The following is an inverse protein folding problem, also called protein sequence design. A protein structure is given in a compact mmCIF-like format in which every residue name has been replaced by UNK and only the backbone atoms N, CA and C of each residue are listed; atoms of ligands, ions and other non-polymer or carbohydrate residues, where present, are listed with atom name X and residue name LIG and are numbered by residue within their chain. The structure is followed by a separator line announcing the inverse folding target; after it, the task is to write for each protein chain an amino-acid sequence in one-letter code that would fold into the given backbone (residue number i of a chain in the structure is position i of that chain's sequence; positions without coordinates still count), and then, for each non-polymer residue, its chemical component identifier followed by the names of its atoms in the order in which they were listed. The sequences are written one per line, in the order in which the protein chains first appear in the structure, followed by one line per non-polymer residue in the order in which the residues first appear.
data_IF_579792886128
#
_entry.id   IF_579792886128
#
_cell.length_a   1.000
_cell.length_b   1.000
_cell.length_c   1.000
_cell.angle_alpha   90.00
_cell.angle_beta   90.00
_cell.angle_gamma   90.00
#
_symmetry.space_group_name_H-M   'P 1'
#
loop_
_entity.id
_entity.type
_entity.pdbx_description
1 polymer ?
#
# COMPACT_ATOMS: atom_id res chain seq x y z
N UNK A 1 14.22 -14.15 7.04
CA UNK A 1 14.29 -13.96 8.74
C UNK A 1 12.82 -13.58 8.84
N UNK A 2 11.65 -12.28 8.33
CA UNK A 2 10.49 -12.71 8.72
C UNK A 2 9.83 -13.84 8.63
N UNK A 3 10.08 -14.58 7.00
CA UNK A 3 9.09 -15.20 6.17
C UNK A 3 9.42 -16.73 7.70
N UNK A 4 10.08 -16.75 8.39
CA UNK A 4 10.83 -17.84 8.78
C UNK A 4 10.32 -17.99 10.15
N UNK A 5 10.41 -16.63 10.58
CA UNK A 5 9.56 -16.82 12.11
C UNK A 5 8.47 -16.77 11.74
N UNK A 6 7.71 -16.39 10.73
CA UNK A 6 6.35 -16.45 10.53
C UNK A 6 6.13 -18.09 10.55
N UNK A 7 6.64 -18.69 9.44
CA UNK A 7 6.75 -20.20 9.27
C UNK A 7 7.11 -21.01 10.82
N UNK A 8 7.64 -20.50 11.73
CA UNK A 8 8.04 -21.27 13.00
C UNK A 8 6.42 -21.40 14.01
N UNK A 9 6.09 -19.47 13.86
CA UNK A 9 5.02 -19.51 14.82
C UNK A 9 4.02 -20.55 14.19
N UNK A 10 3.60 -20.41 12.89
CA UNK A 10 2.71 -21.27 12.21
C UNK A 10 2.46 -22.67 12.79
N UNK A 11 4.35 -23.20 12.79
CA UNK A 11 4.19 -24.73 13.38
C UNK A 11 3.67 -24.76 14.40
N UNK A 12 3.95 -23.93 15.85
CA UNK A 12 3.93 -23.59 17.29
C UNK A 12 2.95 -23.89 17.45
N UNK A 13 1.51 -23.24 16.29
CA UNK A 13 0.71 -23.59 16.72
C UNK A 13 0.04 -24.90 15.85
N UNK A 14 0.30 -25.77 15.74
CA UNK A 14 0.33 -26.76 14.76
C UNK A 14 -0.08 -26.92 13.48
N UNK A 15 0.39 -25.68 12.89
CA UNK A 15 -0.25 -25.71 11.52
C UNK A 15 1.03 -27.00 10.46
N UNK A 16 0.94 -27.46 9.31
CA UNK A 16 1.69 -27.74 8.36
C UNK A 16 2.31 -27.21 7.92
N UNK A 17 3.63 -26.41 8.11
CA UNK A 17 4.17 -25.88 6.85
C UNK A 17 5.59 -26.29 5.97
N UNK A 18 5.08 -26.22 4.73
CA UNK A 18 5.72 -26.84 3.66
C UNK A 18 6.56 -25.99 2.53
N UNK A 19 7.40 -25.49 2.05
CA UNK A 19 8.11 -24.84 1.63
C UNK A 19 7.89 -25.36 0.06
N UNK A 20 7.42 -24.27 -0.56
CA UNK A 20 7.58 -24.27 -2.64
C UNK A 20 6.39 -25.26 -3.03
N UNK A 21 5.75 -25.41 -1.86
CA UNK A 21 4.24 -26.35 -2.19
C UNK A 21 3.26 -25.94 -3.34
N UNK A 22 3.18 -25.97 -4.33
CA UNK A 22 1.97 -25.36 -4.62
C UNK A 22 0.50 -25.68 -4.92
N UNK A 23 0.51 -27.39 -4.22
CA UNK A 23 -0.57 -27.68 -3.81
C UNK A 23 -1.18 -27.44 -1.93
N UNK A 24 -0.16 -27.02 -1.74
CA UNK A 24 -1.04 -26.23 -0.09
C UNK A 24 -2.26 -25.76 -0.26
N UNK A 25 -2.92 -25.23 0.75
CA UNK A 25 -4.16 -24.67 0.98
C UNK A 25 -3.58 -23.52 1.28
N UNK A 26 -2.86 -22.82 1.64
CA UNK A 26 -2.98 -21.46 1.83
C UNK A 26 -1.58 -21.29 1.27
N UNK A 27 -1.11 -20.15 0.48
CA UNK A 27 0.00 -19.67 0.12
C UNK A 27 0.63 -18.76 1.54
N UNK A 28 1.68 -18.40 1.35
CA UNK A 28 2.58 -17.16 1.90
C UNK A 28 3.52 -16.74 1.79
N UNK A 29 3.22 -15.66 0.70
CA UNK A 29 3.93 -14.36 0.12
C UNK A 29 4.52 -13.62 0.90
N UNK A 30 5.12 -12.97 0.57
CA UNK A 30 6.10 -11.72 0.97
C UNK A 30 6.07 -10.85 -0.34
N UNK A 31 4.97 -9.59 -0.54
CA UNK A 31 4.84 -8.49 -1.42
C UNK A 31 3.79 -9.18 -2.11
N UNK A 32 3.20 -8.22 -2.87
CA UNK A 32 2.50 -7.90 -4.22
C UNK A 32 3.24 -7.47 -5.32
N UNK A 33 4.29 -6.83 -5.09
CA UNK A 33 5.14 -5.72 -6.10
C UNK A 33 5.24 -7.01 -6.95
N UNK A 34 5.56 -8.14 -7.27
CA UNK A 34 5.72 -9.00 -8.39
C UNK A 34 6.63 -8.48 -9.64
N UNK A 35 7.76 -7.85 -9.35
CA UNK A 35 8.82 -7.19 -9.95
C UNK A 35 10.39 -7.66 -8.84
N UNK A 36 11.34 -7.52 -9.95
CA UNK A 36 12.70 -8.04 -9.46
C UNK A 36 12.54 -9.30 -8.94
N UNK A 37 13.12 -9.26 -7.70
CA UNK A 37 13.53 -10.99 -6.72
C UNK A 37 11.90 -10.70 -6.18
N UNK A 38 10.93 -10.35 -6.64
CA UNK A 38 9.48 -10.82 -6.15
C UNK A 38 8.82 -11.42 -7.47
N UNK A 39 9.39 -11.50 -8.31
CA UNK A 39 8.52 -12.16 -9.69
C UNK A 39 8.16 -13.27 -9.46
N UNK A 40 8.74 -14.29 -8.81
CA UNK A 40 8.50 -15.57 -8.61
C UNK A 40 6.79 -15.33 -7.52
N UNK A 41 6.67 -14.68 -6.87
CA UNK A 41 5.86 -14.87 -6.43
C UNK A 41 4.40 -14.73 -6.99
N UNK A 42 4.10 -13.72 -8.19
CA UNK A 42 3.46 -13.66 -8.81
C UNK A 42 2.35 -14.70 -9.21
N UNK A 43 3.55 -15.91 -9.93
CA UNK A 43 2.95 -16.98 -10.17
C UNK A 43 2.04 -18.17 -9.01
N UNK A 44 2.79 -18.24 -7.54
CA UNK A 44 2.06 -18.44 -6.63
C UNK A 44 0.84 -17.48 -6.50
N UNK A 45 0.80 -16.17 -6.63
CA UNK A 45 -0.43 -15.55 -6.68
C UNK A 45 -1.71 -16.44 -7.76
N UNK A 46 -1.01 -16.19 -8.80
CA UNK A 46 -2.43 -16.63 -9.85
C UNK A 46 -2.53 -18.13 -9.38
N UNK A 47 -1.94 -18.96 -9.10
CA UNK A 47 -2.41 -20.63 -8.92
C UNK A 47 -3.01 -20.77 -8.03
N UNK A 48 -3.01 -20.18 -6.77
CA UNK A 48 -4.05 -20.01 -5.64
C UNK A 48 -4.94 -19.08 -5.74
N UNK A 49 -4.80 -17.99 -6.59
CA UNK A 49 -6.30 -17.40 -6.65
C UNK A 49 -7.18 -18.08 -7.91
N UNK A 50 -6.32 -18.51 -8.45
CA UNK A 50 -6.98 -19.73 -9.80
C UNK A 50 -8.06 -20.46 -9.17
N UNK A 51 -7.51 -21.49 -7.90
CA UNK A 51 -8.22 -22.46 -7.22
C UNK A 51 -8.66 -22.25 -6.28
N UNK A 52 -9.42 -20.85 -5.94
CA UNK A 52 -9.95 -20.24 -4.82
C UNK A 52 -9.53 -20.32 -3.57
N UNK A 53 -7.86 -20.68 -3.75
CA UNK A 53 -7.14 -21.00 -2.20
C UNK A 53 -6.89 -19.65 -1.82
N UNK A 54 -6.94 -19.38 -0.20
CA UNK A 54 -6.17 -17.78 -0.02
C UNK A 54 -4.66 -17.84 -0.07
N UNK A 55 -4.48 -16.69 0.04
CA UNK A 55 -2.97 -15.73 -0.62
C UNK A 55 -2.41 -15.08 0.89
N UNK A 56 -1.92 -15.67 2.08
CA UNK A 56 -1.19 -14.59 3.03
C UNK A 56 -0.62 -13.85 2.29
N UNK A 57 -0.70 -12.28 2.10
CA UNK A 57 0.57 -11.44 2.02
C UNK A 57 1.23 -11.15 3.04
N UNK A 58 2.42 -10.80 3.22
CA UNK A 58 2.96 -10.10 4.15
C UNK A 58 3.90 -9.17 3.58
N UNK A 59 3.87 -8.06 4.36
CA UNK A 59 4.55 -6.56 3.23
C UNK A 59 4.94 -5.64 4.99
N UNK A 60 6.06 -4.79 4.84
CA UNK A 60 6.44 -4.02 5.58
C UNK A 60 5.59 -3.01 6.30
N UNK A 61 5.57 -2.86 7.61
CA UNK A 61 5.03 -2.18 8.39
C UNK A 61 4.83 -0.83 7.92
N UNK A 62 3.51 0.07 8.42
CA UNK A 62 3.73 1.22 8.04
C UNK A 62 3.75 1.99 9.37
N UNK A 63 3.56 1.41 10.38
CA UNK A 63 4.30 1.99 12.06
C UNK A 63 5.78 2.61 12.45
N UNK A 64 6.24 1.10 12.22
CA UNK A 64 7.81 1.69 12.50
C UNK A 64 8.39 0.42 11.28
N UNK A 65 8.67 0.94 10.43
CA UNK A 65 9.81 0.17 9.27
C UNK A 65 10.66 -0.73 9.88
N UNK A 66 10.73 -1.83 9.55
CA UNK A 66 11.80 -2.97 10.20
C UNK A 66 11.65 -3.56 11.26
N UNK A 67 10.38 -2.94 11.91
CA UNK A 67 9.65 -3.72 12.94
C UNK A 67 8.37 -4.12 13.59
N UNK A 68 7.83 -3.60 12.29
CA UNK A 68 6.31 -4.04 12.15
C UNK A 68 6.31 -4.51 10.40
N UNK A 69 4.87 -5.10 10.74
CA UNK A 69 4.97 -6.39 9.67
C UNK A 69 3.20 -5.77 9.39
N UNK A 70 2.51 -5.24 8.23
CA UNK A 70 1.20 -5.58 7.51
C UNK A 70 1.34 -7.16 6.91
N UNK A 71 -0.25 -7.08 7.61
CA UNK A 71 -0.84 -9.14 6.82
C UNK A 71 -1.88 -8.83 6.32
N UNK A 72 -2.04 -9.46 4.93
CA UNK A 72 -3.63 -9.38 4.66
C UNK A 72 -3.81 -10.78 3.51
N UNK A 73 -5.13 -10.72 3.79
CA UNK A 73 -5.59 -11.88 3.18
C UNK A 73 -6.10 -11.69 1.68
N UNK A 74 -4.98 -12.17 0.70
CA UNK A 74 -5.69 -12.09 -1.11
C UNK A 74 -5.01 -10.50 -1.28
N UNK A 75 -4.46 -9.99 -0.81
CA UNK A 75 -4.03 -8.49 -1.42
C UNK A 75 -3.46 -7.80 0.17
N UNK A 76 -3.41 -6.65 0.47
CA UNK A 76 -2.32 -6.08 1.09
C UNK A 76 -3.06 -4.38 1.41
N UNK A 77 -3.87 -4.09 0.39
CA UNK A 77 -4.35 -2.77 0.18
C UNK A 77 -5.46 -2.92 0.40
N UNK A 78 -7.20 -1.67 0.65
CA UNK A 78 -8.09 -1.32 0.55
C UNK A 78 -8.88 -2.90 0.24
N UNK A 79 -8.38 -3.52 -0.69
CA UNK A 79 -9.07 -4.86 -0.91
C UNK A 79 -8.88 -6.11 -0.23
N UNK A 80 -8.18 -6.04 0.61
CA UNK A 80 -7.44 -7.44 1.30
C UNK A 80 -8.27 -7.61 2.58
N UNK A 81 -8.46 -8.41 2.88
CA UNK A 81 -8.91 -8.65 4.51
C UNK A 81 -7.76 -8.53 5.58
N UNK A 82 -8.18 -7.87 6.28
CA UNK A 82 -6.89 -7.54 7.24
C UNK A 82 -7.46 -7.83 8.70
N UNK A 83 -8.57 -8.97 9.08
CA UNK A 83 -9.45 -9.37 10.11
C UNK A 83 -10.38 -8.73 10.28
N UNK A 84 -11.23 -8.93 11.22
CA UNK A 84 -12.69 -8.52 11.80
C UNK A 84 -12.46 -7.07 12.36
N UNK A 85 -13.45 -6.09 11.77
CA UNK A 85 -13.18 -4.25 12.01
C UNK A 85 -13.35 -4.65 14.04
N UNK A 86 -13.71 -5.64 14.41
CA UNK A 86 -14.04 -4.92 16.00
C UNK A 86 -12.85 -5.55 16.78
N UNK A 87 -11.59 -5.54 16.37
CA UNK A 87 -10.63 -6.47 17.16
C UNK A 87 -10.00 -5.12 18.13
N UNK A 88 -9.67 -5.74 19.54
CA UNK A 88 -9.14 -5.24 20.40
C UNK A 88 -8.39 -4.35 19.78
N UNK A 89 -7.62 -3.08 20.81
CA UNK A 89 -5.87 -1.97 20.30
C UNK A 89 -5.30 -2.51 21.16
N UNK A 90 -5.18 -3.65 21.66
CA UNK A 90 -4.03 -4.31 22.17
C UNK A 90 -2.66 -4.41 21.66
N UNK A 91 -2.54 -4.67 19.83
CA UNK A 91 -1.25 -4.41 20.01
C UNK A 91 -1.22 -2.98 18.78
N UNK A 92 -1.87 -2.02 19.14
CA UNK A 92 -1.72 -0.87 19.01
C UNK A 92 -0.95 -0.09 20.14
N UNK A 93 -1.39 -0.31 21.11
CA UNK A 93 -1.11 -0.35 22.35
C UNK A 93 -0.19 -0.37 22.81
N UNK A 94 0.57 -1.24 22.19
CA UNK A 94 2.13 -1.83 22.44
C UNK A 94 3.34 -0.97 21.47
N UNK A 95 2.71 -0.52 20.82
CA UNK A 95 3.68 0.45 20.17
C UNK A 95 3.72 2.06 20.99
N UNK A 96 3.13 2.52 21.66
CA UNK A 96 3.08 3.44 22.86
C UNK A 96 2.71 4.86 21.83
N UNK A 97 2.06 4.51 21.21
CA UNK A 97 1.62 5.76 20.30
C UNK A 97 0.05 5.97 20.52
N UNK A 98 0.32 7.74 20.81
CA UNK A 98 -0.92 8.14 21.39
C UNK A 98 -1.74 8.74 20.14
N UNK A 99 -3.13 8.58 19.52
CA UNK A 99 -4.00 9.33 18.71
C UNK A 99 -3.75 10.71 19.19
N UNK A 100 -3.29 11.94 18.29
CA UNK A 100 -3.70 12.96 19.07
C UNK A 100 -4.84 13.82 18.02
N UNK A 101 -5.76 14.34 18.32
CA UNK A 101 -7.16 15.05 18.09
C UNK A 101 -6.39 15.92 16.81
N UNK A 102 -7.72 16.08 15.95
CA UNK A 102 -7.71 16.65 14.84
C UNK A 102 -7.65 17.96 14.88
N UNK A 103 -6.06 18.09 14.05
CA UNK A 103 -6.15 19.75 14.70
C UNK A 103 -7.24 20.51 13.48
N UNK A 104 -7.52 21.60 13.61
CA UNK A 104 -7.74 22.76 12.51
C UNK A 104 -6.66 23.43 11.86
N UNK A 105 -6.57 23.14 10.79
CA UNK A 105 -4.93 23.14 10.04
C UNK A 105 -5.94 24.21 8.91
N UNK A 106 -5.27 25.52 9.16
CA UNK A 106 -5.11 26.49 7.98
C UNK A 106 -4.16 26.58 7.16
N UNK A 107 -4.15 25.75 6.01
CA UNK A 107 -3.12 25.53 4.93
C UNK A 107 -3.01 24.86 3.76
N UNK A 108 -2.00 24.24 3.28
CA UNK A 108 -1.90 23.81 2.61
C UNK A 108 -2.69 21.93 2.17
N UNK A 109 -3.42 22.00 0.76
CA UNK A 109 -3.63 20.83 1.10
C UNK A 109 -2.38 19.74 -0.08
N UNK A 110 -2.03 18.76 0.77
CA UNK A 110 -0.38 18.34 -0.01
C UNK A 110 -0.85 16.79 -0.45
N UNK A 111 -0.48 17.03 -1.95
CA UNK A 111 -1.00 15.77 -2.78
C UNK A 111 0.56 14.95 -2.74
N UNK A 112 0.45 13.68 -2.11
CA UNK A 112 1.37 12.82 -2.43
C UNK A 112 1.68 11.63 -3.35
N UNK A 113 2.16 12.05 -4.84
CA UNK A 113 2.05 11.46 -5.57
C UNK A 113 2.49 9.78 -5.57
N UNK A 114 2.23 8.42 -6.11
CA UNK A 114 3.48 7.27 -6.60
C UNK A 114 3.44 7.33 -7.76
N UNK A 115 4.28 6.46 -8.15
CA UNK A 115 5.63 6.58 -9.74
C UNK A 115 4.53 5.80 -10.48
N UNK A 116 4.46 6.04 -11.79
CA UNK A 116 3.97 5.14 -12.65
C UNK A 116 3.85 3.82 -12.71
N UNK A 117 5.09 3.54 -12.67
CA UNK A 117 5.53 1.98 -12.68
C UNK A 117 5.15 0.98 -11.38
N UNK A 118 4.53 1.61 -10.58
CA UNK A 118 3.82 0.84 -9.09
C UNK A 118 2.82 -0.12 -9.60
N UNK A 119 3.51 -1.68 -9.38
CA UNK A 119 2.37 -2.36 -9.46
C UNK A 119 0.86 -1.81 -9.21
N UNK A 120 0.98 -1.17 -7.73
CA UNK A 120 0.01 -0.87 -6.64
C UNK A 120 -0.78 0.29 -8.02
N UNK A 121 -0.52 1.18 -7.89
CA UNK A 121 -0.75 2.47 -9.34
C UNK A 121 -1.38 1.58 -10.72
N UNK A 122 -0.67 1.02 -11.06
CA UNK A 122 -1.30 -0.15 -12.74
C UNK A 122 -2.74 -1.11 -12.49
N UNK A 123 -2.63 -1.51 -11.16
CA UNK A 123 -3.51 -2.13 -11.03
C UNK A 123 -5.09 -1.28 -10.50
N UNK A 124 -5.08 -0.15 -10.14
CA UNK A 124 -6.12 0.39 -10.03
C UNK A 124 -6.21 1.74 -10.56
N UNK A 125 -5.75 2.41 -11.86
CA UNK A 125 -5.40 3.40 -12.39
C UNK A 125 -5.25 3.44 -13.95
N UNK A 126 -6.04 4.01 -14.63
CA UNK A 126 -5.68 3.87 -16.36
C UNK A 126 -5.17 4.94 -16.57
N UNK A 127 -5.04 5.88 -15.66
CA UNK A 127 -3.78 7.21 -16.01
C UNK A 127 -2.96 7.46 -15.25
N UNK A 128 -1.71 8.24 -16.04
CA UNK A 128 -0.63 8.46 -15.33
C UNK A 128 -0.73 9.48 -13.63
N UNK A 129 0.37 9.26 -13.28
CA UNK A 129 0.15 9.83 -12.00
C UNK A 129 0.08 11.40 -12.14
N UNK A 130 0.85 11.92 -13.14
CA UNK A 130 0.79 13.40 -13.29
C UNK A 130 -0.73 13.75 -13.63
N UNK A 131 -1.40 13.06 -14.51
CA UNK A 131 -2.38 13.20 -15.04
C UNK A 131 -3.85 13.39 -13.91
N UNK A 132 -3.43 12.34 -13.03
CA UNK A 132 -4.61 12.22 -11.98
C UNK A 132 -4.36 13.51 -10.76
N UNK A 133 -2.92 13.59 -10.35
CA UNK A 133 -2.83 15.02 -9.69
C UNK A 133 -3.45 16.44 -10.21
N UNK A 134 -3.26 16.36 -11.60
CA UNK A 134 -3.67 17.71 -12.30
C UNK A 134 -5.47 17.26 -12.25
N UNK A 135 -6.24 16.26 -12.07
CA UNK A 135 -7.60 16.33 -12.16
C UNK A 135 -8.58 16.67 -10.80
N UNK A 136 -7.41 15.73 -10.02
CA UNK A 136 -7.21 15.69 -8.49
C UNK A 136 -7.24 17.27 -8.00
N UNK A 137 -6.35 18.18 -8.44
CA UNK A 137 -6.60 19.53 -8.26
C UNK A 137 -7.63 20.44 -8.96
N UNK A 138 -7.91 20.08 -10.05
CA UNK A 138 -8.73 21.13 -10.79
C UNK A 138 -10.47 20.39 -10.15
N UNK A 139 -10.77 19.19 -9.32
CA UNK A 139 -11.57 18.54 -9.38
C UNK A 139 -12.24 19.32 -8.28
N UNK A 140 -10.78 19.24 -6.91
CA UNK A 140 -10.99 20.15 -5.42
C UNK A 140 -11.02 21.57 -5.77
N UNK A 141 -10.50 22.48 -6.91
CA UNK A 141 -10.70 23.61 -7.26
C UNK A 141 -12.25 24.11 -7.22
N UNK A 142 -13.11 23.37 -7.37
CA UNK A 142 -14.15 23.43 -8.19
C UNK A 142 -15.10 23.85 -7.13
N UNK A 143 -14.69 23.12 -5.69
CA UNK A 143 -15.12 23.19 -4.20
C UNK A 143 -14.61 24.25 -3.23
N UNK A 144 -12.87 24.69 -3.45
CA UNK A 144 -12.22 25.97 -2.85
C UNK A 144 -11.35 25.90 -3.88
N UNK A 145 -11.30 27.30 -3.86
CA UNK A 145 -10.69 28.78 -5.16
C UNK A 145 -9.27 28.99 -4.19
N UNK A 146 -9.53 28.66 -2.88
CA UNK A 146 -8.32 29.55 -1.52
C UNK A 146 -7.34 28.65 -1.67
N UNK A 147 -7.60 27.48 -1.32
CA UNK A 147 -6.43 26.39 -1.33
C UNK A 147 -5.11 26.68 -1.79
N UNK A 148 -4.39 26.48 -1.31
CA UNK A 148 -3.07 26.36 -1.91
C UNK A 148 -2.81 24.53 -2.18
N UNK A 149 -1.97 24.24 -3.17
CA UNK A 149 -1.69 22.98 -3.52
C UNK A 149 -0.08 22.91 -3.04
N UNK A 150 0.46 21.52 -2.02
CA UNK A 150 1.67 21.57 -2.61
C UNK A 150 1.92 19.79 -3.00
N UNK A 151 2.32 19.63 -4.07
CA UNK A 151 2.61 18.58 -4.59
C UNK A 151 4.03 18.06 -4.39
N UNK A 152 3.41 16.14 -3.70
CA UNK A 152 5.26 15.61 -3.66
C UNK A 152 4.86 14.76 -4.13
N UNK A 153 5.83 14.80 -5.01
CA UNK A 153 5.97 13.91 -6.46
C UNK A 153 6.77 12.69 -5.78
N UNK A 154 6.65 11.41 -5.81
CA UNK A 154 7.75 9.67 -5.79
C UNK A 154 8.78 10.08 -6.41
N UNK A 155 9.92 9.74 -5.53
CA UNK A 155 11.15 10.56 -5.81
C UNK A 155 11.47 9.74 -7.13
N UNK A 156 10.89 8.50 -7.39
CA UNK A 156 11.27 7.43 -8.55
C UNK A 156 10.36 8.06 -9.44
N UNK A 157 9.41 9.16 -9.61
CA UNK A 157 8.35 9.46 -10.74
C UNK A 157 9.38 10.78 -11.42
N UNK A 158 9.69 10.51 -12.60
CA UNK A 158 10.57 11.52 -13.17
C UNK A 158 9.21 11.95 -14.41
N UNK A 159 8.28 12.54 -13.88
CA UNK A 159 7.03 13.23 -14.80
C UNK A 159 7.54 14.30 -15.25
N UNK A 160 7.15 15.33 -16.16
CA UNK A 160 7.57 16.26 -16.53
C UNK A 160 6.89 17.21 -16.08
N UNK A 161 6.77 18.44 -15.30
CA UNK A 161 6.22 19.85 -14.84
C UNK A 161 5.30 20.22 -15.68
N UNK A 162 5.78 19.95 -16.77
CA UNK A 162 4.48 20.06 -18.11
C UNK A 162 4.01 19.49 -18.58
N UNK A 163 3.67 18.73 -17.87
CA UNK A 163 1.74 17.50 -18.01
C UNK A 163 1.39 17.94 -16.88
N UNK A 164 1.97 18.67 -15.82
CA UNK A 164 0.40 19.27 -14.82
C UNK A 164 0.16 20.64 -15.10
N UNK A 165 0.36 21.11 -16.24
CA UNK A 165 -0.23 22.63 -16.43
C UNK A 165 0.67 23.76 -16.07
N UNK A 166 0.68 24.91 -16.71
CA UNK A 166 1.69 26.03 -15.75
C UNK A 166 1.23 26.06 -14.80
N UNK A 167 2.61 26.61 -13.96
CA UNK A 167 2.77 26.34 -12.77
C UNK A 167 2.00 27.67 -12.05
N UNK A 168 1.36 28.61 -12.54
CA UNK A 168 0.79 29.72 -12.28
C UNK A 168 -0.97 29.34 -11.51
N UNK A 169 -0.87 28.15 -11.98
CA UNK A 169 -2.40 27.86 -12.18
C UNK A 169 -2.34 26.48 -10.49
N UNK A 170 -1.49 26.64 -10.03
CA UNK A 170 -1.00 25.09 -9.28
C UNK A 170 -0.26 25.98 -7.48
N UNK A 171 -0.09 27.30 -7.50
CA UNK A 171 0.02 27.82 -6.63
C UNK A 171 1.63 27.36 -6.14
N UNK A 172 2.56 26.68 -6.86
CA UNK A 172 3.51 26.23 -6.20
C UNK A 172 4.49 27.20 -5.52
N UNK A 173 4.89 26.70 -4.44
CA UNK A 173 6.10 27.48 -3.49
C UNK A 173 7.12 26.66 -2.93
#
# INVERSE_FOLDING_TARGET
QVMQSYAKSLRDAGETVVENDMDADVAIIWSVLFQGNMSGNYKVWERFKAAGKPVIVLEVGAIKRNTTWRCGINGITGDAYHGPTNNADDRFKQFGLELQPWREQKGHIVICGQHDDSAQWQTHNDTSVAKWIYNTVESWRAYDTQSTFIIRPHPRNKFSWNELGPPDRLGWS
#
